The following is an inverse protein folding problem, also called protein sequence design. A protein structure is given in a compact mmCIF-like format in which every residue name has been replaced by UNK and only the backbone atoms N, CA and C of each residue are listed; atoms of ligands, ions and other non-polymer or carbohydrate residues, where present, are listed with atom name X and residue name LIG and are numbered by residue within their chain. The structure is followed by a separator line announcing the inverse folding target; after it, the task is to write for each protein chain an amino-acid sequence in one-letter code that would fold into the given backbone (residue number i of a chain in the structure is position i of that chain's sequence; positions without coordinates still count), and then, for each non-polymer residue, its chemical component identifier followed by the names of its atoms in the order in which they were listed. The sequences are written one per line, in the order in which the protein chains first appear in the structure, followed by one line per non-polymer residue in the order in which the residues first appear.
data_IF_575846684576
#
_entry.id   IF_575846684576
#
_cell.length_a   1.000
_cell.length_b   1.000
_cell.length_c   1.000
_cell.angle_alpha   90.00
_cell.angle_beta   90.00
_cell.angle_gamma   90.00
#
_symmetry.space_group_name_H-M   'P 1'
#
loop_
_entity.id
_entity.type
_entity.pdbx_description
1 polymer ?
#
# COMPACT_ATOMS: atom_id res chain seq x y z
N UNK A 1 -21.89 -1.64 4.61
CA UNK A 1 -20.98 -2.52 4.06
C UNK A 1 -20.95 -2.25 2.07
N UNK A 2 -20.15 -1.72 1.21
CA UNK A 2 -20.31 -1.77 -0.13
C UNK A 2 -19.99 -2.45 -0.89
N UNK A 3 -20.63 -2.97 -1.98
CA UNK A 3 -19.90 -4.07 -3.03
C UNK A 3 -18.52 -4.17 -3.06
N UNK A 4 -18.08 -5.75 -2.55
CA UNK A 4 -16.69 -6.19 -2.42
C UNK A 4 -16.55 -6.65 -4.08
N UNK A 5 -15.63 -6.57 -5.03
CA UNK A 5 -15.81 -7.26 -6.01
C UNK A 5 -14.79 -8.30 -6.05
N UNK A 6 -14.84 -9.13 -6.15
CA UNK A 6 -13.45 -10.44 -6.32
C UNK A 6 -12.94 -9.97 -7.23
N UNK A 7 -11.08 -10.60 -6.45
CA UNK A 7 -10.61 -10.16 -7.33
C UNK A 7 -10.19 -10.75 -8.88
N UNK A 8 -9.13 -10.89 -9.07
CA UNK A 8 -8.38 -11.70 -10.50
C UNK A 8 -8.68 -12.45 -9.72
N UNK A 9 -8.55 -14.01 -10.90
CA UNK A 9 -8.37 -15.45 -10.24
C UNK A 9 -6.46 -15.79 -10.54
N UNK A 10 -6.29 -15.91 -9.09
CA UNK A 10 -4.87 -16.71 -9.14
C UNK A 10 -4.60 -17.70 -8.79
N UNK A 11 -3.48 -18.32 -9.86
CA UNK A 11 -3.17 -19.97 -9.28
C UNK A 11 -2.01 -20.56 -8.14
N UNK A 12 -2.78 -21.07 -7.28
CA UNK A 12 -2.06 -21.43 -6.02
C UNK A 12 -1.13 -22.77 -6.35
N UNK A 13 -0.95 -23.37 -7.74
CA UNK A 13 -0.52 -24.50 -7.53
C UNK A 13 1.33 -23.89 -7.81
N UNK A 14 1.22 -22.90 -8.44
CA UNK A 14 2.58 -22.58 -8.68
C UNK A 14 3.32 -21.79 -7.25
N UNK A 15 4.03 -23.12 -6.20
CA UNK A 15 4.96 -22.87 -5.44
C UNK A 15 6.28 -21.81 -5.91
N UNK A 16 6.08 -21.21 -4.58
CA UNK A 16 7.66 -20.20 -5.61
C UNK A 16 7.11 -18.84 -5.95
N UNK A 17 6.05 -18.57 -6.65
CA UNK A 17 5.82 -17.73 -6.80
C UNK A 17 5.26 -16.47 -6.18
N UNK A 18 5.60 -15.20 -6.66
CA UNK A 18 4.90 -13.69 -6.23
C UNK A 18 4.14 -13.46 -7.69
N UNK A 19 3.30 -12.50 -7.35
CA UNK A 19 2.17 -11.97 -8.47
C UNK A 19 1.56 -10.70 -7.62
N UNK A 20 1.59 -9.64 -8.39
CA UNK A 20 0.40 -8.67 -7.99
C UNK A 20 -0.68 -8.83 -7.94
N UNK A 21 -2.08 -8.89 -6.50
CA UNK A 21 -3.47 -8.83 -7.21
C UNK A 21 -3.90 -7.46 -6.39
N UNK A 22 -4.89 -6.85 -7.25
CA UNK A 22 -5.86 -5.80 -7.09
C UNK A 22 -7.33 -5.96 -6.23
N UNK A 23 -7.32 -5.37 -5.26
CA UNK A 23 -8.44 -5.82 -4.34
C UNK A 23 -9.30 -4.43 -4.23
N UNK A 24 -10.22 -4.53 -5.54
CA UNK A 24 -11.16 -2.94 -5.91
C UNK A 24 -12.29 -3.02 -4.33
N UNK A 25 -12.36 -1.86 -4.04
CA UNK A 25 -13.63 -1.67 -3.25
C UNK A 25 -14.02 -0.15 -3.60
N UNK A 26 -15.23 0.46 -2.97
CA UNK A 26 -16.03 1.25 -3.08
C UNK A 26 -15.02 2.54 -2.39
N UNK A 27 -14.26 3.50 -3.63
CA UNK A 27 -13.41 4.49 -3.67
C UNK A 27 -12.06 4.30 -3.56
N UNK A 28 -11.93 2.78 -3.20
CA UNK A 28 -9.93 2.45 -3.50
C UNK A 28 -9.79 1.39 -3.99
N UNK A 29 -8.77 1.55 -4.53
CA UNK A 29 -7.56 0.27 -5.19
C UNK A 29 -6.77 -0.35 -4.29
N UNK A 30 -6.82 -1.11 -3.62
CA UNK A 30 -5.39 -2.04 -2.20
C UNK A 30 -4.69 -2.97 -3.51
N UNK A 31 -3.81 -2.59 -4.49
CA UNK A 31 -2.58 -3.52 -4.88
C UNK A 31 -1.92 -4.63 -3.71
N UNK A 32 -1.67 -5.29 -3.52
CA UNK A 32 -0.87 -6.43 -2.75
C UNK A 32 -0.05 -7.36 -3.60
N UNK A 33 1.33 -7.62 -3.12
CA UNK A 33 1.75 -8.85 -3.65
C UNK A 33 1.39 -10.16 -3.05
N UNK A 34 1.12 -11.18 -3.83
CA UNK A 34 0.71 -12.44 -3.21
C UNK A 34 2.06 -13.44 -3.02
N UNK A 35 2.86 -14.44 -2.51
CA UNK A 35 3.21 -15.20 -2.26
C UNK A 35 2.73 -16.52 -1.87
N UNK A 36 2.98 -17.64 -2.95
CA UNK A 36 2.81 -18.84 -2.87
C UNK A 36 4.01 -19.46 -2.05
N UNK A 37 4.09 -19.75 -0.76
CA UNK A 37 5.48 -21.00 -0.45
C UNK A 37 5.35 -22.20 0.41
N UNK A 38 5.71 -23.52 0.38
CA UNK A 38 5.20 -24.45 1.60
C UNK A 38 6.18 -24.57 2.23
N UNK A 39 5.32 -24.68 3.69
CA UNK A 39 5.94 -24.74 5.01
C UNK A 39 7.02 -25.67 4.92
N UNK A 40 7.73 -25.36 6.02
CA UNK A 40 8.82 -26.44 6.47
C UNK A 40 8.53 -27.42 7.66
N UNK A 41 9.42 -28.73 7.24
CA UNK A 41 9.14 -29.57 8.64
C UNK A 41 7.83 -30.40 8.54
N UNK A 42 7.73 -30.93 9.62
CA UNK A 42 5.83 -31.90 9.71
C UNK A 42 4.71 -31.38 9.02
N UNK A 43 4.80 -30.19 8.35
CA UNK A 43 4.07 -29.87 7.21
C UNK A 43 4.28 -29.24 5.66
N UNK A 44 5.41 -30.15 5.19
CA UNK A 44 5.71 -29.75 3.83
C UNK A 44 4.47 -29.85 3.04
N UNK A 45 3.16 -30.60 3.36
CA UNK A 45 2.42 -30.88 2.05
C UNK A 45 1.28 -28.99 2.40
N UNK A 46 1.82 -28.12 3.36
CA UNK A 46 0.72 -27.31 3.85
C UNK A 46 1.82 -25.94 2.96
N UNK A 47 0.66 -25.21 2.12
CA UNK A 47 0.85 -24.42 1.47
C UNK A 47 0.66 -22.94 2.36
N UNK A 48 1.95 -22.28 2.13
CA UNK A 48 1.32 -20.65 2.90
C UNK A 48 1.50 -19.94 1.83
N UNK A 49 0.36 -19.16 2.15
CA UNK A 49 -0.05 -17.84 1.35
C UNK A 49 0.10 -16.15 2.12
N UNK A 50 0.74 -15.74 1.75
CA UNK A 50 1.18 -14.44 2.26
C UNK A 50 1.26 -13.14 1.55
N UNK A 51 0.19 -12.35 1.92
CA UNK A 51 -0.20 -11.20 1.43
C UNK A 51 0.18 -10.25 1.75
N UNK A 52 0.44 -9.20 0.85
CA UNK A 52 1.49 -8.14 1.61
C UNK A 52 1.17 -6.68 0.59
N UNK A 53 -0.12 -6.25 1.79
CA UNK A 53 -0.86 -5.14 0.86
C UNK A 53 0.35 -3.91 0.33
N UNK A 54 0.24 -3.50 -0.34
CA UNK A 54 0.81 -1.80 -0.31
C UNK A 54 -0.24 -0.35 -0.79
N UNK A 55 -0.67 0.82 -0.07
CA UNK A 55 -1.03 1.50 -0.52
C UNK A 55 0.01 2.28 -0.97
N UNK A 56 -0.52 3.12 -2.11
CA UNK A 56 0.36 4.02 -2.51
C UNK A 56 -0.48 5.52 -2.64
N UNK A 57 -0.17 6.41 -2.67
CA UNK A 57 -0.80 7.57 -2.83
C UNK A 57 -0.22 8.26 -4.02
N UNK A 58 -1.13 8.70 -5.12
CA UNK A 58 -1.07 9.17 -6.19
C UNK A 58 -0.90 11.08 -6.19
N UNK A 59 -0.36 12.01 -6.12
CA UNK A 59 -0.49 13.25 -6.15
C UNK A 59 -1.35 13.57 -7.55
N UNK A 60 -2.51 13.69 -7.39
CA UNK A 60 -3.43 14.35 -8.79
C UNK A 60 -3.13 15.99 -8.87
N UNK A 61 -2.79 16.49 -7.67
CA UNK A 61 -3.04 18.59 -7.40
C UNK A 61 -2.08 18.84 -8.25
N UNK A 62 -2.09 20.13 -8.71
CA UNK A 62 -1.65 21.08 -9.22
C UNK A 62 -0.38 21.29 -8.30
N UNK A 63 -0.20 20.65 -7.06
CA UNK A 63 0.98 21.31 -5.91
C UNK A 63 1.31 20.58 -5.12
N UNK A 64 2.98 20.27 -4.83
CA UNK A 64 3.16 19.40 -4.21
C UNK A 64 2.45 19.01 -2.41
N UNK A 65 2.31 17.74 -2.09
CA UNK A 65 1.77 17.51 -0.91
C UNK A 65 3.19 17.17 0.22
N UNK A 66 2.87 17.34 1.33
CA UNK A 66 3.66 16.53 1.97
C UNK A 66 2.77 15.72 3.22
N UNK A 67 3.24 14.68 3.32
CA UNK A 67 2.31 13.46 4.02
C UNK A 67 2.96 12.98 5.21
N UNK A 68 2.42 12.54 6.13
CA UNK A 68 2.85 12.04 7.39
C UNK A 68 1.92 11.53 7.98
N UNK A 69 2.78 10.00 8.69
CA UNK A 69 2.03 9.37 9.87
C UNK A 69 1.32 10.09 10.99
N UNK A 70 0.03 10.16 11.41
CA UNK A 70 -0.29 10.99 12.27
C UNK A 70 0.17 10.28 13.78
N UNK A 71 0.73 11.52 14.83
CA UNK A 71 1.84 10.76 15.64
C UNK A 71 3.03 10.21 15.59
N UNK A 72 3.54 10.50 14.33
CA UNK A 72 5.38 10.23 14.02
C UNK A 72 5.73 11.57 13.20
N UNK A 73 4.57 12.73 13.39
CA UNK A 73 5.14 13.95 12.57
C UNK A 73 6.58 14.58 12.61
N UNK A 74 7.48 13.91 14.16
CA UNK A 74 8.78 14.65 13.94
C UNK A 74 9.78 13.59 13.35
N UNK A 75 9.28 12.46 13.45
CA UNK A 75 10.33 11.54 12.91
C UNK A 75 10.47 11.12 11.64
N UNK A 76 8.87 11.88 10.58
CA UNK A 76 9.35 11.73 9.08
C UNK A 76 8.18 12.28 8.63
N UNK A 77 8.34 13.19 7.43
CA UNK A 77 7.16 13.52 6.84
C UNK A 77 8.09 13.32 5.28
N UNK A 78 7.18 12.98 4.22
CA UNK A 78 7.53 13.14 3.26
C UNK A 78 6.80 13.53 1.97
N UNK A 79 7.65 14.28 0.91
CA UNK A 79 6.85 15.37 0.13
C UNK A 79 6.80 14.12 -1.20
N UNK A 80 5.03 14.25 -1.80
CA UNK A 80 5.11 14.12 -3.17
C UNK A 80 4.95 14.83 -4.20
N UNK A 81 5.56 15.25 -5.05
CA UNK A 81 5.75 16.40 -6.26
C UNK A 81 4.15 16.28 -6.92
N UNK A 82 4.00 17.18 -7.90
CA UNK A 82 2.62 17.48 -8.66
C UNK A 82 3.19 16.17 -9.07
N UNK A 83 2.31 15.19 -9.43
CA UNK A 83 1.93 13.72 -10.76
C UNK A 83 2.29 12.59 -9.83
N UNK A 84 3.67 13.26 -9.51
CA UNK A 84 4.36 11.74 -8.33
C UNK A 84 3.44 10.84 -7.45
N UNK A 85 4.04 9.45 -7.47
CA UNK A 85 3.61 8.43 -6.27
C UNK A 85 4.39 8.10 -5.32
N UNK A 86 4.01 7.83 -4.34
CA UNK A 86 4.66 7.30 -3.37
C UNK A 86 3.55 6.53 -2.73
N UNK A 87 4.70 4.95 -2.58
CA UNK A 87 4.50 4.00 -1.05
C UNK A 87 4.38 4.53 0.24
N UNK A 88 3.20 4.63 0.77
CA UNK A 88 2.49 4.78 1.87
C UNK A 88 3.44 3.59 2.95
N UNK A 89 4.28 3.95 3.81
CA UNK A 89 4.64 2.59 5.13
C UNK A 89 4.24 3.26 6.52
N UNK A 90 3.40 2.29 7.05
CA UNK A 90 3.39 3.02 8.43
C UNK A 90 4.86 2.77 9.15
N UNK A 91 5.29 3.98 9.96
CA UNK A 91 6.56 3.87 10.59
C UNK A 91 6.86 3.28 11.66
N UNK A 92 5.25 3.51 13.14
CA UNK A 92 5.13 3.00 13.96
C UNK A 92 3.76 2.02 14.04
N UNK A 93 4.00 0.82 14.16
CA UNK A 93 2.36 0.24 14.18
C UNK A 93 1.99 0.23 15.22
N UNK A 94 2.35 0.64 16.71
CA UNK A 94 1.39 1.06 17.59
C UNK A 94 0.67 2.40 17.74
N UNK A 95 0.94 3.24 16.51
CA UNK A 95 0.44 4.52 16.68
C UNK A 95 -0.85 4.61 15.34
N UNK A 96 -1.34 5.68 15.14
CA UNK A 96 -3.06 5.74 14.47
C UNK A 96 -2.20 5.00 13.32
N UNK A 97 -2.78 4.47 12.36
CA UNK A 97 -2.78 4.10 10.43
C UNK A 97 -3.54 5.06 10.17
N UNK A 98 -3.51 6.45 10.66
CA UNK A 98 -3.91 7.77 9.23
C UNK A 98 -2.84 8.50 9.06
N UNK A 99 -3.02 9.29 8.22
CA UNK A 99 -2.19 10.20 7.41
C UNK A 99 -2.67 11.65 7.47
N UNK A 100 -2.08 12.38 7.94
CA UNK A 100 -1.80 13.48 7.84
C UNK A 100 -0.89 14.20 7.12
N UNK A 101 -2.24 15.15 5.89
CA UNK A 101 -1.74 15.89 4.43
C UNK A 101 -1.46 16.90 4.54
N UNK A 102 -0.48 17.61 4.34
CA UNK A 102 -0.35 19.33 3.89
C UNK A 102 -0.02 19.56 2.42
N UNK A 103 -0.99 20.26 1.95
CA UNK A 103 -0.84 21.47 0.50
C UNK A 103 0.47 21.88 1.33
N UNK A 104 1.63 22.30 -0.01
CA UNK A 104 2.30 22.88 0.09
C UNK A 104 2.53 23.92 -0.71
N UNK A 105 3.20 25.53 -0.88
CA UNK A 105 3.01 26.23 -1.91
C UNK A 105 3.60 26.08 -3.08
N UNK A 106 3.35 26.32 -4.23
CA UNK A 106 3.65 26.25 -5.54
C UNK A 106 5.07 26.87 -5.68
N UNK A 107 6.57 26.18 -5.84
CA UNK A 107 7.55 27.05 -5.79
C UNK A 107 7.95 27.70 -7.50
N UNK A 108 6.96 27.48 -7.97
CA UNK A 108 6.75 27.87 -9.43
C UNK A 108 6.62 29.03 -9.53
N UNK A 109 5.89 30.13 -8.65
CA UNK A 109 5.21 31.45 -8.78
C UNK A 109 6.15 32.13 -8.27
N UNK A 110 7.99 32.44 -8.47
CA UNK A 110 8.47 33.31 -8.30
C UNK A 110 8.81 34.30 -9.32
#
# INVERSE_FOLDING_TARGET
MGPCEWSAPFSLDTVGSTQAVDIAGEGFLLEAAMQVSLAAGRFCGTKIITLTPRCVICNKLDQPVSIGQVGCEESYRSVIGTGEMQVVRWLEESKERSLRIKLLPDQSRG
#
